data_IF_291050994970
#
_entry.id   IF_291050994970
#
_cell.length_a   1.000
_cell.length_b   1.000
_cell.length_c   1.000
_cell.angle_alpha   90.00
_cell.angle_beta   90.00
_cell.angle_gamma   90.00
#
_symmetry.space_group_name_H-M   'P 1'
#
loop_
_entity.id
_entity.type
_entity.pdbx_description
1 polymer ?
#
# COMPACT_ATOMS: atom_id res chain seq x y z
N UNK A 1 4.46 -6.51 -2.32
CA UNK A 1 3.44 -8.06 -1.77
C UNK A 1 3.12 -8.64 -0.42
N UNK A 2 4.40 -7.98 0.49
CA UNK A 2 4.37 -8.94 2.08
C UNK A 2 3.25 -8.04 2.66
N UNK A 3 3.39 -6.36 2.19
CA UNK A 3 2.27 -5.58 3.00
C UNK A 3 0.97 -6.12 2.75
N UNK A 4 0.88 -6.14 2.05
CA UNK A 4 -0.58 -6.89 0.92
C UNK A 4 -1.33 -8.37 2.23
N UNK A 5 0.01 -9.24 1.87
CA UNK A 5 -0.11 -10.35 3.05
C UNK A 5 -0.06 -10.28 4.67
N UNK A 6 0.53 -9.40 5.03
CA UNK A 6 -0.25 -9.07 6.70
C UNK A 6 -1.32 -8.68 6.78
N UNK A 7 -1.48 -7.28 5.79
CA UNK A 7 -2.77 -7.28 6.08
C UNK A 7 -3.86 -7.66 5.51
N UNK A 8 -3.76 -8.64 4.70
CA UNK A 8 -4.95 -9.75 4.32
C UNK A 8 -5.19 -10.75 4.85
N UNK A 9 -3.87 -11.68 4.69
CA UNK A 9 -4.00 -13.29 5.46
C UNK A 9 -4.02 -12.60 7.66
N UNK A 10 -2.66 -11.98 7.50
CA UNK A 10 -2.92 -11.34 8.80
C UNK A 10 -4.16 -11.14 10.06
N UNK A 11 -3.97 -9.37 9.21
CA UNK A 11 -5.31 -8.74 10.36
C UNK A 11 -6.55 -9.10 9.54
N UNK A 12 -6.95 -9.25 8.36
CA UNK A 12 -8.09 -9.69 7.90
C UNK A 12 -8.46 -11.07 8.47
N UNK A 13 -8.00 -11.86 8.50
CA UNK A 13 -8.00 -13.44 8.55
C UNK A 13 -8.05 -13.81 9.72
N UNK A 14 -6.75 -13.09 10.16
CA UNK A 14 -6.44 -14.06 11.53
C UNK A 14 -5.35 -14.85 11.91
N UNK A 15 -4.76 -15.02 10.03
CA UNK A 15 -3.43 -16.25 10.37
C UNK A 15 -2.44 -15.36 11.52
N UNK A 16 -1.22 -16.48 12.01
CA UNK A 16 -0.18 -16.10 12.75
C UNK A 16 0.98 -14.85 12.18
N UNK A 17 0.49 -13.64 13.14
CA UNK A 17 2.05 -13.02 12.12
C UNK A 17 3.42 -13.38 12.28
N UNK A 18 3.33 -13.95 13.38
CA UNK A 18 4.91 -14.87 13.86
C UNK A 18 5.47 -15.80 12.65
N UNK A 19 4.06 -16.18 12.05
CA UNK A 19 4.50 -17.21 11.06
C UNK A 19 4.62 -16.71 9.57
N UNK A 20 3.64 -15.41 9.59
CA UNK A 20 3.86 -14.33 8.34
C UNK A 20 5.44 -14.05 8.41
N UNK A 21 6.00 -13.58 9.38
CA UNK A 21 7.24 -12.41 9.55
C UNK A 21 8.03 -13.53 9.91
N UNK A 22 8.01 -14.69 9.67
CA UNK A 22 9.22 -15.98 9.12
C UNK A 22 9.17 -15.92 7.72
N UNK A 23 8.19 -16.34 7.24
CA UNK A 23 7.58 -16.45 5.55
C UNK A 23 8.61 -15.33 5.30
N UNK A 24 8.35 -13.68 5.39
CA UNK A 24 8.67 -12.93 5.04
C UNK A 24 10.44 -12.63 4.92
N UNK A 25 11.09 -13.26 6.05
CA UNK A 25 12.08 -13.47 6.41
C UNK A 25 13.06 -13.66 5.31
N UNK A 26 12.95 -15.30 5.03
CA UNK A 26 12.61 -16.67 4.17
C UNK A 26 12.91 -15.85 2.99
N UNK A 27 11.45 -15.13 2.22
CA UNK A 27 10.98 -15.02 1.18
C UNK A 27 12.13 -13.60 0.43
N UNK A 28 12.47 -13.10 1.66
CA UNK A 28 13.44 -12.12 0.92
C UNK A 28 14.71 -11.87 1.55
N UNK A 29 15.25 -12.63 2.64
CA UNK A 29 16.88 -12.38 2.83
C UNK A 29 17.48 -13.62 1.41
N UNK A 30 16.69 -14.66 0.67
CA UNK A 30 17.67 -15.35 -0.25
C UNK A 30 18.04 -16.39 0.67
N UNK A 31 19.22 -17.31 -0.49
CA UNK A 31 19.73 -18.04 0.19
C UNK A 31 20.95 -17.83 0.48
N UNK A 32 21.47 -16.77 0.33
CA UNK A 32 22.72 -16.14 0.89
C UNK A 32 22.78 -15.61 2.35
N UNK A 33 23.23 -16.66 3.34
CA UNK A 33 23.34 -16.19 4.68
C UNK A 33 24.17 -14.98 5.41
N UNK A 34 25.34 -14.56 4.22
CA UNK A 34 26.09 -14.07 4.63
C UNK A 34 25.94 -12.43 4.27
N UNK A 35 24.13 -12.24 3.82
CA UNK A 35 23.47 -10.97 3.68
C UNK A 35 22.69 -10.86 4.65
N UNK A 36 22.51 -10.70 6.15
CA UNK A 36 21.70 -11.11 6.92
C UNK A 36 20.55 -9.62 6.48
N UNK A 37 20.34 -9.03 5.19
CA UNK A 37 19.64 -7.99 5.01
C UNK A 37 18.47 -8.53 3.90
N UNK A 38 17.44 -8.71 4.92
CA UNK A 38 16.08 -8.31 4.33
C UNK A 38 15.43 -7.42 3.04
N UNK A 39 15.49 -7.89 2.24
CA UNK A 39 15.57 -6.95 0.85
C UNK A 39 13.85 -6.85 1.14
N UNK A 40 13.91 -5.16 1.11
CA UNK A 40 11.99 -4.82 1.62
C UNK A 40 12.03 -3.54 0.17
N UNK A 41 10.94 -3.10 -0.25
CA UNK A 41 10.62 -2.22 -1.00
C UNK A 41 11.62 -0.86 -0.52
N UNK A 42 11.84 -0.25 -1.47
CA UNK A 42 12.31 0.81 -1.24
C UNK A 42 11.06 1.88 -1.01
N UNK A 43 10.10 1.56 -0.98
CA UNK A 43 8.67 2.65 -1.16
C UNK A 43 7.41 1.44 -1.65
N UNK A 44 6.57 1.36 -0.45
CA UNK A 44 5.05 0.79 -0.34
C UNK A 44 3.71 2.01 -0.41
N UNK A 45 3.43 2.30 -1.75
CA UNK A 45 2.39 3.12 -2.03
C UNK A 45 0.87 2.68 -1.09
N UNK A 46 0.73 2.76 -0.57
CA UNK A 46 -1.16 2.30 0.16
C UNK A 46 -1.91 3.33 -0.54
N UNK A 47 -2.70 2.85 -1.02
CA UNK A 47 -4.21 3.59 -1.50
C UNK A 47 -5.13 3.26 -0.27
N UNK A 48 -5.33 4.72 0.78
CA UNK A 48 -6.31 4.10 1.72
C UNK A 48 -7.43 4.92 1.53
N UNK A 49 -9.06 3.88 1.69
CA UNK A 49 -9.85 3.85 1.12
C UNK A 49 -10.54 3.43 2.69
N UNK A 50 -11.30 4.36 3.00
CA UNK A 50 -12.60 4.05 4.27
C UNK A 50 -13.07 2.96 3.67
N UNK A 51 -13.29 2.01 4.72
CA UNK A 51 -13.98 0.47 4.53
C UNK A 51 -15.31 0.12 3.83
N UNK A 52 -15.83 0.62 4.29
CA UNK A 52 -17.76 1.14 4.05
C UNK A 52 -17.43 2.12 2.54
N UNK A 53 -16.77 2.73 2.21
CA UNK A 53 -16.41 3.41 0.91
C UNK A 53 -15.92 2.17 0.07
N UNK A 54 -14.78 1.09 0.34
CA UNK A 54 -14.38 0.06 -0.40
C UNK A 54 -15.49 -1.00 -0.48
N UNK A 55 -16.24 -1.36 0.72
CA UNK A 55 -17.78 -2.03 0.11
C UNK A 55 -18.30 -1.94 -0.80
N UNK A 56 -19.07 -0.41 -0.43
CA UNK A 56 -19.72 0.06 -1.45
C UNK A 56 -19.19 0.27 -2.91
N UNK A 57 -18.20 0.48 -3.59
CA UNK A 57 -17.56 0.33 -4.40
C UNK A 57 -17.22 -1.18 -5.53
N UNK A 58 -17.03 -2.08 -4.33
CA UNK A 58 -17.78 -3.67 -4.61
C UNK A 58 -18.75 -3.58 -4.66
N UNK A 59 -19.36 -3.11 -4.30
CA UNK A 59 -21.03 -4.28 -4.54
C UNK A 59 -21.85 -3.34 -5.98
N UNK A 60 -20.86 -2.15 -6.37
CA UNK A 60 -21.42 -1.26 -7.20
C UNK A 60 -20.57 -1.78 -8.67
N UNK A 61 -19.54 -2.86 -8.25
CA UNK A 61 -18.81 -3.52 -9.74
C UNK A 61 -18.96 -4.76 -9.62
N UNK A 62 -19.71 -5.57 -10.56
CA UNK A 62 -19.97 -6.71 -11.31
C UNK A 62 -20.47 -7.61 -9.92
N UNK A 63 -21.13 -9.26 -10.69
CA UNK A 63 -21.37 -9.78 -9.67
C UNK A 63 -20.64 -10.72 -8.74
N UNK A 64 -20.16 -10.60 -7.32
CA UNK A 64 -19.32 -10.08 -6.56
C UNK A 64 -18.65 -11.94 -7.03
N UNK A 65 -16.91 -11.97 -7.47
CA UNK A 65 -16.37 -12.94 -6.72
C UNK A 65 -16.36 -13.46 -5.11
N UNK A 66 -16.30 -14.76 -4.87
CA UNK A 66 -15.97 -15.13 -3.21
C UNK A 66 -15.29 -14.59 -2.55
N UNK A 67 -14.44 -13.44 -2.79
CA UNK A 67 -13.49 -12.63 -2.29
C UNK A 67 -13.81 -11.39 -1.78
N UNK A 68 -14.91 -11.08 -3.07
CA UNK A 68 -15.46 -9.66 -2.73
C UNK A 68 -17.06 -9.61 -2.04
N UNK A 69 -17.18 -10.59 -1.96
CA UNK A 69 -18.41 -10.91 -0.77
C UNK A 69 -17.86 -10.56 0.69
N UNK A 70 -17.01 -10.19 1.21
CA UNK A 70 -16.62 -10.22 2.27
C UNK A 70 -17.24 -8.85 3.24
N UNK A 71 -17.40 -8.88 4.60
CA UNK A 71 -18.25 -8.22 5.24
C UNK A 71 -17.25 -7.01 5.74
N UNK A 72 -17.81 -6.06 5.54
CA UNK A 72 -17.10 -4.44 5.91
C UNK A 72 -16.07 -4.76 7.13
N UNK A 73 -16.26 -5.44 8.13
CA UNK A 73 -15.62 -5.79 9.50
C UNK A 73 -14.17 -6.41 8.65
N UNK A 74 -14.34 -7.15 8.05
CA UNK A 74 -13.00 -7.85 7.21
C UNK A 74 -12.13 -6.80 6.68
N UNK A 75 -12.84 -5.84 5.45
CA UNK A 75 -12.22 -4.51 5.47
C UNK A 75 -11.53 -3.38 6.01
N UNK A 76 -12.01 -3.32 7.70
CA UNK A 76 -11.56 -2.51 8.72
C UNK A 76 -10.34 -2.94 9.07
N UNK A 77 -10.70 -4.50 9.50
CA UNK A 77 -9.60 -5.48 9.75
C UNK A 77 -7.81 -5.20 8.48
N UNK A 78 -8.40 -5.46 7.53
CA UNK A 78 -7.49 -5.30 5.89
C UNK A 78 -7.20 -3.81 6.51
N UNK A 79 -7.86 -2.77 6.51
CA UNK A 79 -7.71 -1.03 6.79
C UNK A 79 -5.95 -0.97 7.82
N UNK A 80 -6.41 -1.64 9.10
CA UNK A 80 -5.98 -1.60 9.96
C UNK A 80 -4.36 -2.03 10.09
N UNK A 81 -4.59 -3.34 8.96
CA UNK A 81 -3.09 -4.31 9.50
C UNK A 81 -2.48 -2.96 8.28
N UNK A 82 -3.06 -2.47 7.10
CA UNK A 82 -1.83 -1.60 6.39
C UNK A 82 -1.73 -0.56 7.51
N UNK A 83 -2.25 0.04 8.30
CA UNK A 83 -1.87 0.87 9.19
C UNK A 83 -0.53 0.95 10.28
N UNK A 84 -0.69 -0.81 10.66
CA UNK A 84 -0.32 -1.28 11.56
C UNK A 84 1.39 -1.09 10.78
N UNK A 85 1.38 -1.71 9.47
CA UNK A 85 2.44 -1.87 8.67
C UNK A 85 3.37 -0.72 8.44
N UNK A 86 2.33 0.49 8.51
CA UNK A 86 2.89 1.72 7.60
C UNK A 86 3.30 2.66 9.57
N UNK A 87 2.68 1.91 10.30
CA UNK A 87 3.25 2.51 11.66
C UNK A 87 4.85 2.20 11.91
N UNK A 88 5.02 0.58 12.01
CA UNK A 88 5.66 0.34 11.74
C UNK A 88 7.13 0.04 10.74
N UNK A 89 7.09 0.95 9.46
CA UNK A 89 7.94 1.31 8.82
C UNK A 89 7.53 3.35 7.71
N UNK A 90 7.32 4.00 8.51
CA UNK A 90 6.86 5.32 8.27
C UNK A 90 7.79 6.04 6.99
N UNK A 91 9.27 5.67 6.91
CA UNK A 91 9.80 6.42 6.18
C UNK A 91 9.57 5.48 4.68
N UNK A 92 9.22 4.05 4.67
CA UNK A 92 8.86 3.62 3.53
C UNK A 92 7.64 3.35 2.98
N UNK A 93 6.99 4.15 3.75
CA UNK A 93 5.25 3.78 2.90
C UNK A 93 4.61 5.51 2.39
N UNK A 94 3.75 5.57 1.62
CA UNK A 94 3.20 6.67 1.23
C UNK A 94 1.74 6.39 1.05
N UNK A 95 0.80 7.29 2.28
CA UNK A 95 -0.51 6.93 2.16
C UNK A 95 -0.95 7.51 0.80
N UNK A 96 -1.67 7.57 -0.13
CA UNK A 96 -2.29 7.90 -0.78
C UNK A 96 -3.74 7.62 -0.56
N UNK A 97 -4.76 9.41 -0.22
CA UNK A 97 -6.12 9.35 -0.10
C UNK A 97 -6.81 8.70 -1.46
N UNK A 98 -7.18 7.70 -1.19
CA UNK A 98 -7.65 6.85 -2.37
C UNK A 98 -9.50 7.06 -2.16
N UNK A 99 -10.04 8.45 -1.81
CA UNK A 99 -11.23 8.86 -2.17
C UNK A 99 -11.62 9.50 -2.90
N UNK A 100 -10.16 10.66 -3.01
CA UNK A 100 -10.29 11.68 -4.19
C UNK A 100 -10.49 10.92 -5.35
N UNK A 101 -10.86 11.93 -6.67
CA UNK A 101 -10.61 11.80 -7.84
C UNK A 101 -9.14 11.18 -8.45
N UNK A 102 -9.80 10.34 -9.91
CA UNK A 102 -8.48 9.75 -10.48
C UNK A 102 -7.15 10.82 -10.59
N UNK A 103 -7.13 12.19 -10.66
CA UNK A 103 -6.25 12.82 -10.91
C UNK A 103 -5.61 13.65 -9.73
N UNK A 104 -7.03 13.69 -8.71
CA UNK A 104 -6.15 13.86 -7.69
C UNK A 104 -5.27 13.20 -6.44
N UNK A 105 -5.49 11.47 -7.01
CA UNK A 105 -4.59 10.54 -6.37
C UNK A 105 -3.87 10.34 -7.47
N UNK A 106 -3.15 10.53 -8.86
CA UNK A 106 -2.33 10.82 -9.78
C UNK A 106 -1.33 11.80 -8.99
N UNK A 107 -2.15 12.90 -8.70
CA UNK A 107 -0.84 14.36 -8.49
C UNK A 107 -0.42 13.95 -7.15
N UNK A 108 -1.07 13.15 -5.94
CA UNK A 108 -0.90 12.68 -5.16
C UNK A 108 0.76 11.85 -5.18
N UNK A 109 0.09 10.48 -6.07
CA UNK A 109 1.49 9.85 -6.28
C UNK A 109 2.71 10.38 -6.71
N UNK A 110 2.44 11.15 -7.87
CA UNK A 110 3.49 12.23 -8.38
C UNK A 110 4.11 12.76 -7.53
N UNK A 111 3.99 13.92 -6.17
CA UNK A 111 4.29 14.39 -5.49
C UNK A 111 5.30 13.72 -4.40
N UNK A 112 4.64 12.75 -4.47
CA UNK A 112 5.87 11.87 -3.58
C UNK A 112 7.35 11.16 -4.00
N UNK A 113 6.60 10.67 -5.45
CA UNK A 113 8.09 10.60 -6.23
C UNK A 113 8.85 11.57 -6.51
N UNK A 114 8.27 12.70 -6.66
CA UNK A 114 9.27 14.03 -6.28
C UNK A 114 9.70 14.38 -5.16
N UNK A 115 9.48 14.41 -3.89
CA UNK A 115 10.06 14.24 -2.63
C UNK A 115 10.80 12.66 -2.48
N UNK A 116 10.83 11.76 -2.70
CA UNK A 116 12.05 10.65 -3.23
C UNK A 116 12.88 11.23 -3.99
N UNK A 117 12.65 12.18 -4.71
CA UNK A 117 14.11 12.05 -5.66
C UNK A 117 13.67 11.81 -7.38
N UNK A 118 12.65 10.86 -7.59
CA UNK A 118 12.41 9.68 -8.50
C UNK A 118 11.79 10.55 -9.50
N UNK A 119 11.38 11.66 -9.44
CA UNK A 119 11.06 12.41 -10.66
C UNK A 119 11.34 14.21 -10.43
N UNK A 120 11.91 14.42 -11.71
CA UNK A 120 12.32 16.35 -11.60
C UNK A 120 10.71 16.82 -12.04
N UNK A 121 10.81 17.77 -10.94
CA UNK A 121 9.47 19.00 -11.71
C UNK A 121 9.91 19.63 -12.56
N UNK A 122 9.54 19.33 -13.83
CA UNK A 122 10.27 20.28 -15.29
C UNK A 122 9.60 21.51 -14.93
N UNK A 123 10.19 22.71 -14.30
CA UNK A 123 9.87 23.85 -14.25
C UNK A 123 9.66 24.56 -15.75
N UNK A 124 8.82 24.57 -15.89
CA UNK A 124 8.04 25.38 -17.48
C UNK A 124 8.96 26.88 -16.95
N UNK A 125 9.98 27.24 -17.00
CA UNK A 125 10.36 28.66 -17.20
C UNK A 125 9.86 29.19 -18.49
N UNK A 126 8.22 29.76 -18.49
CA UNK A 126 8.03 30.92 -18.97
C UNK A 126 9.06 31.75 -19.39
N UNK A 127 9.70 31.60 -20.22
CA UNK A 127 10.42 32.77 -20.92
C UNK A 127 9.77 33.69 -21.76
N UNK A 128 9.09 34.17 -21.06
CA UNK A 128 8.28 35.49 -21.81
C UNK A 128 8.90 36.14 -22.60
N UNK A 129 8.60 36.55 -23.84
CA UNK A 129 9.17 37.27 -25.13
C UNK A 129 9.45 38.80 -24.80
N UNK A 130 10.72 38.82 -24.97
CA UNK A 130 11.04 40.42 -24.65
C UNK A 130 10.13 41.17 -26.31
#
# INVERSE_FOLDING_TARGET
FTDATFAYQGAGRGFDLGVLSTLERLAQTGLAPEANLMREPDLTVWFDLAPEVAAERLAGARVPDRFEAQPVEFFRRVAQGYADRAAAAPQRFARLDAAQDRHRVWQQLTSVFVRKGWLAIMVATQGGPQ
#
